data_IF_918539396299
#
_entry.id   IF_918539396299
#
_cell.length_a   1.000
_cell.length_b   1.000
_cell.length_c   1.000
_cell.angle_alpha   90.00
_cell.angle_beta   90.00
_cell.angle_gamma   90.00
#
_symmetry.space_group_name_H-M   'P 1'
#
loop_
_entity.id
_entity.type
_entity.pdbx_description
1 polymer ?
#
# COMPACT_ATOMS: atom_id res chain seq x y z
N UNK A 1 -4.58 27.80 19.33
CA UNK A 1 -4.91 27.16 18.18
C UNK A 1 -3.61 26.26 17.87
N UNK A 2 -3.58 25.10 18.27
CA UNK A 2 -2.12 24.19 17.82
C UNK A 2 -1.61 24.18 16.47
N UNK A 3 -0.88 24.92 15.93
CA UNK A 3 -0.17 24.81 14.55
C UNK A 3 0.49 23.44 14.88
N UNK A 4 -0.73 22.33 14.34
CA UNK A 4 0.16 21.01 13.88
C UNK A 4 0.72 21.68 12.40
N UNK A 5 2.53 21.77 12.82
CA UNK A 5 3.32 21.96 11.96
C UNK A 5 3.09 21.17 10.57
N UNK A 6 2.35 21.19 9.39
CA UNK A 6 2.01 20.21 8.61
C UNK A 6 2.89 19.98 7.48
N UNK A 7 3.89 19.28 7.74
CA UNK A 7 4.84 19.37 6.38
C UNK A 7 3.78 18.86 5.00
N UNK A 8 3.96 19.77 4.07
CA UNK A 8 3.87 19.01 2.61
C UNK A 8 4.81 17.91 2.69
N UNK A 9 4.53 16.89 2.73
CA UNK A 9 5.77 15.77 1.64
C UNK A 9 5.93 15.49 0.73
N UNK A 10 6.93 15.60 -0.32
CA UNK A 10 7.22 15.23 -1.29
C UNK A 10 6.79 14.03 -1.95
N UNK A 11 6.63 13.46 -3.38
CA UNK A 11 6.43 12.19 -3.64
C UNK A 11 6.92 11.08 -3.15
N UNK A 12 8.24 11.19 -3.22
CA UNK A 12 9.54 10.65 -2.68
C UNK A 12 9.09 10.06 -1.38
N UNK A 13 9.04 11.11 -0.14
CA UNK A 13 8.84 10.66 1.04
C UNK A 13 7.73 10.15 1.16
N UNK A 14 6.52 10.18 0.82
CA UNK A 14 5.12 10.08 0.15
C UNK A 14 5.53 8.31 -0.59
N UNK A 15 5.91 8.09 -1.23
CA UNK A 15 6.15 6.46 -1.43
C UNK A 15 6.83 5.79 -0.22
N UNK A 16 8.39 6.14 0.69
CA UNK A 16 8.70 5.63 1.33
C UNK A 16 7.71 5.54 2.20
N UNK A 17 6.89 6.41 2.96
CA UNK A 17 5.58 6.14 4.25
C UNK A 17 4.80 4.98 3.77
N UNK A 18 4.47 5.21 2.26
CA UNK A 18 3.26 4.19 2.22
C UNK A 18 3.99 2.48 2.16
N UNK A 19 5.13 2.76 1.53
CA UNK A 19 5.95 1.29 2.29
C UNK A 19 6.14 0.94 3.80
N UNK A 20 6.31 1.53 4.65
CA UNK A 20 6.38 1.48 5.62
C UNK A 20 4.95 0.99 6.00
N UNK A 21 3.60 1.90 5.82
CA UNK A 21 2.51 1.65 6.47
C UNK A 21 2.05 -0.05 6.02
N UNK A 22 2.54 -0.22 4.51
CA UNK A 22 2.72 -1.53 3.94
C UNK A 22 3.33 -2.61 4.90
N UNK A 23 4.62 -2.51 5.26
CA UNK A 23 5.45 -3.13 6.31
C UNK A 23 4.72 -3.18 7.31
N UNK A 24 4.23 -2.30 8.24
CA UNK A 24 3.47 -1.99 9.45
C UNK A 24 2.56 -2.90 9.53
N UNK A 25 1.66 -2.76 8.55
CA UNK A 25 0.45 -3.67 8.50
C UNK A 25 0.68 -5.08 7.99
N UNK A 26 1.92 -5.46 7.10
CA UNK A 26 2.17 -7.05 6.82
C UNK A 26 2.30 -7.41 8.52
N UNK A 27 3.24 -7.04 9.16
CA UNK A 27 3.88 -6.84 10.28
C UNK A 27 2.27 -7.26 11.31
N UNK A 28 1.62 -6.62 11.50
CA UNK A 28 0.46 -6.63 12.48
C UNK A 28 -0.24 -7.68 11.90
N UNK A 29 -0.82 -8.11 10.74
CA UNK A 29 -1.50 -9.39 10.63
C UNK A 29 -0.93 -10.31 10.12
N UNK A 30 0.46 -10.47 10.17
CA UNK A 30 1.27 -11.97 9.73
C UNK A 30 2.46 -12.23 10.75
N UNK A 31 2.93 -11.42 11.05
CA UNK A 31 4.08 -11.61 11.90
C UNK A 31 3.92 -12.11 13.44
N UNK A 32 2.51 -11.75 13.67
CA UNK A 32 2.10 -11.97 15.11
C UNK A 32 1.86 -13.61 15.83
N UNK A 33 1.75 -14.46 14.27
CA UNK A 33 1.58 -15.56 13.94
C UNK A 33 2.79 -16.17 13.86
N UNK A 34 3.89 -15.42 13.40
CA UNK A 34 5.45 -16.30 13.15
C UNK A 34 5.65 -16.69 14.92
N UNK A 35 5.77 -15.74 15.49
CA UNK A 35 5.97 -15.16 16.86
C UNK A 35 5.88 -16.22 18.12
N UNK A 36 4.25 -16.48 17.84
CA UNK A 36 3.75 -17.44 18.38
C UNK A 36 3.98 -18.35 18.77
N UNK A 37 4.97 -19.23 18.17
CA UNK A 37 5.46 -20.13 18.79
C UNK A 37 7.00 -20.03 19.61
N UNK A 38 7.82 -19.06 19.63
CA UNK A 38 8.76 -18.42 20.36
C UNK A 38 8.43 -18.35 21.87
N UNK A 39 9.55 -19.07 23.02
CA UNK A 39 8.99 -18.54 24.51
C UNK A 39 9.34 -16.83 24.59
N UNK A 40 8.48 -16.71 25.43
CA UNK A 40 8.30 -14.96 26.03
C UNK A 40 9.72 -14.85 26.75
N UNK A 41 10.62 -15.40 26.58
CA UNK A 41 12.38 -15.09 26.85
C UNK A 41 13.14 -15.15 25.57
N UNK A 42 12.17 -15.23 24.09
CA UNK A 42 13.03 -15.00 23.53
C UNK A 42 13.23 -13.50 22.85
N UNK A 43 14.93 -13.26 22.39
CA UNK A 43 15.18 -12.12 22.47
C UNK A 43 14.18 -11.99 20.88
N UNK A 44 13.53 -12.50 20.03
CA UNK A 44 13.36 -12.24 18.50
C UNK A 44 12.25 -11.74 18.83
N UNK A 45 11.37 -12.50 19.92
CA UNK A 45 9.68 -12.12 20.60
C UNK A 45 9.73 -11.14 21.26
N UNK A 46 10.53 -10.63 22.18
CA UNK A 46 10.52 -8.96 22.93
C UNK A 46 11.11 -8.49 21.94
N UNK A 47 11.69 -8.53 20.34
CA UNK A 47 11.79 -7.11 19.44
C UNK A 47 10.58 -7.23 18.66
N UNK A 48 9.77 -8.18 18.36
CA UNK A 48 8.56 -8.36 17.72
C UNK A 48 7.60 -7.42 18.61
N UNK A 49 7.31 -7.84 19.97
CA UNK A 49 6.25 -7.16 20.87
C UNK A 49 6.56 -5.56 20.80
N UNK A 50 7.89 -5.43 21.12
CA UNK A 50 8.40 -4.03 20.99
C UNK A 50 7.97 -3.55 19.53
N UNK A 51 8.04 -4.08 18.39
CA UNK A 51 7.96 -3.39 16.92
C UNK A 51 6.33 -3.31 17.10
N UNK A 52 5.16 -4.11 17.33
CA UNK A 52 3.58 -4.01 17.32
C UNK A 52 3.65 -3.16 17.96
N UNK A 53 4.08 -2.66 19.37
CA UNK A 53 4.12 -1.31 20.38
C UNK A 53 4.02 -0.08 19.70
N UNK A 54 5.28 0.06 18.76
CA UNK A 54 5.50 1.04 18.07
C UNK A 54 4.80 1.39 16.56
N UNK A 55 4.30 0.55 16.04
CA UNK A 55 3.48 0.43 14.86
C UNK A 55 2.25 1.00 15.52
N UNK A 56 1.64 0.34 16.69
CA UNK A 56 0.36 0.82 17.44
C UNK A 56 0.09 2.45 18.03
N UNK A 57 1.46 2.98 18.11
CA UNK A 57 1.71 4.39 18.14
C UNK A 57 1.28 4.84 17.15
N UNK A 58 1.57 4.89 16.02
CA UNK A 58 1.61 5.14 15.19
C UNK A 58 -0.21 5.15 14.40
N UNK A 59 -1.08 5.85 14.99
CA UNK A 59 -2.36 5.54 14.98
C UNK A 59 -3.22 5.94 13.90
N UNK A 60 -2.46 6.99 12.74
CA UNK A 60 -3.03 7.76 11.87
C UNK A 60 -1.62 8.65 10.99
N UNK A 61 -1.97 7.74 9.62
CA UNK A 61 -0.93 8.89 8.67
C UNK A 61 -1.97 10.09 7.93
N UNK A 62 -1.68 11.32 8.10
CA UNK A 62 -2.46 12.07 7.45
C UNK A 62 -1.79 12.71 6.28
N UNK A 63 -1.87 12.51 5.25
CA UNK A 63 -1.59 12.65 3.88
C UNK A 63 -2.53 14.69 3.16
N UNK A 64 -1.82 15.12 3.38
CA UNK A 64 -2.40 16.64 2.81
C UNK A 64 -1.80 17.19 1.01
N UNK A 65 -2.47 16.60 0.19
CA UNK A 65 -2.15 17.26 -1.23
C UNK A 65 -3.32 17.93 -1.38
N UNK A 66 -2.49 19.40 -2.58
CA UNK A 66 -3.64 20.49 -2.82
C UNK A 66 -4.38 19.62 -3.66
N UNK A 67 -5.60 20.65 -4.18
CA UNK A 67 -6.30 20.14 -4.85
C UNK A 67 -6.00 20.00 -6.35
N UNK A 68 -5.07 20.77 -6.76
CA UNK A 68 -4.41 20.35 -8.45
C UNK A 68 -3.42 18.66 -8.09
N UNK A 69 -2.82 18.39 -7.40
CA UNK A 69 -2.27 17.40 -6.69
C UNK A 69 -3.25 15.78 -6.95
N UNK A 70 -4.04 16.33 -6.28
CA UNK A 70 -5.40 15.90 -5.58
C UNK A 70 -6.22 14.94 -7.15
N UNK A 71 -6.71 16.00 -7.79
CA UNK A 71 -7.16 16.09 -9.22
C UNK A 71 -6.11 15.12 -10.20
N UNK A 72 -4.57 15.76 -10.57
CA UNK A 72 -3.91 15.29 -11.03
C UNK A 72 -4.04 13.73 -10.63
N UNK A 73 -3.82 12.88 -9.70
CA UNK A 73 -3.97 11.57 -8.95
C UNK A 73 -4.92 10.87 -9.53
N UNK A 74 -6.16 11.43 -9.11
CA UNK A 74 -7.44 10.96 -9.95
C UNK A 74 -7.36 10.68 -11.19
N UNK A 75 -6.98 12.10 -11.97
CA UNK A 75 -6.81 11.74 -13.27
C UNK A 75 -6.03 10.76 -13.57
N UNK A 76 -4.50 10.51 -13.19
CA UNK A 76 -4.03 9.45 -13.60
C UNK A 76 -4.63 8.08 -13.13
N UNK A 77 -5.05 7.96 -11.70
CA UNK A 77 -6.22 6.84 -11.34
C UNK A 77 -6.90 6.25 -12.73
N UNK A 78 -7.73 7.30 -13.29
CA UNK A 78 -8.95 7.15 -14.23
C UNK A 78 -8.23 6.26 -15.10
N UNK A 79 -7.10 7.21 -15.94
CA UNK A 79 -6.10 6.99 -17.19
C UNK A 79 -5.98 5.41 -17.03
N UNK A 80 -5.25 5.47 -16.03
CA UNK A 80 -4.76 3.76 -15.70
C UNK A 80 -6.06 2.22 -15.49
N UNK A 81 -7.09 2.74 -15.14
CA UNK A 81 -8.24 1.43 -15.26
C UNK A 81 -8.71 1.69 -16.51
N UNK A 82 -8.87 2.61 -17.00
CA UNK A 82 -9.07 2.58 -18.73
C UNK A 82 -7.99 1.82 -19.46
N UNK A 83 -7.31 2.11 -19.35
CA UNK A 83 -6.61 1.47 -20.37
C UNK A 83 -5.85 0.03 -19.88
N UNK A 84 -6.14 -0.13 -18.47
CA UNK A 84 -6.13 -1.89 -18.18
C UNK A 84 -7.22 -2.05 -18.41
N UNK A 85 -8.49 -1.54 -18.62
CA UNK A 85 -9.81 -2.73 -19.22
C UNK A 85 -9.37 -2.94 -20.97
N UNK A 86 -9.27 -1.99 -21.31
CA UNK A 86 -9.13 -1.86 -23.23
C UNK A 86 -7.62 -2.89 -23.48
N UNK A 87 -6.66 -2.91 -22.60
CA UNK A 87 -5.62 -4.29 -22.33
C UNK A 87 -6.40 -5.34 -22.40
N UNK A 88 -7.43 -5.36 -21.71
CA UNK A 88 -7.65 -6.89 -21.35
C UNK A 88 -9.03 -7.38 -22.31
N UNK A 89 -9.93 -6.42 -22.71
CA UNK A 89 -10.69 -6.46 -24.06
C UNK A 89 -10.08 -7.14 -25.03
N UNK A 90 -9.14 -6.38 -25.57
CA UNK A 90 -8.15 -7.06 -26.31
C UNK A 90 -7.34 -8.36 -26.57
N UNK A 91 -7.12 -8.34 -25.45
CA UNK A 91 -6.37 -9.46 -25.17
C UNK A 91 -7.83 -10.72 -25.02
N UNK A 92 -8.77 -10.44 -24.96
CA UNK A 92 -9.57 -11.58 -24.87
C UNK A 92 -10.47 -11.75 -26.69
N UNK A 93 -10.58 -10.62 -26.88
CA UNK A 93 -10.93 -10.72 -28.75
C UNK A 93 -9.92 -11.35 -29.05
N UNK A 94 -8.36 -11.10 -28.90
CA UNK A 94 -7.19 -12.12 -29.70
C UNK A 94 -7.12 -14.10 -29.27
N UNK A 95 -7.92 -14.12 -28.10
CA UNK A 95 -7.89 -14.93 -27.84
C UNK A 95 -8.88 -15.69 -28.45
N UNK A 96 -10.04 -15.33 -28.48
CA UNK A 96 -11.31 -15.43 -29.37
C UNK A 96 -10.92 -16.03 -30.63
N UNK A 97 -10.64 -15.01 -31.29
CA UNK A 97 -9.87 -14.99 -32.73
C UNK A 97 -8.99 -16.31 -32.96
N UNK A 98 -7.94 -15.91 -32.34
CA UNK A 98 -7.05 -17.68 -32.23
C UNK A 98 -8.17 -18.49 -32.33
N UNK A 99 -8.84 -18.96 -31.84
CA UNK A 99 -9.76 -19.93 -31.35
C UNK A 99 -10.42 -20.42 -32.49
N UNK A 100 -10.78 -19.56 -33.23
CA UNK A 100 -12.10 -19.68 -34.41
C UNK A 100 -11.51 -19.55 -35.67
N UNK A 101 -9.89 -19.86 -35.75
CA UNK A 101 -8.59 -20.24 -36.63
C UNK A 101 -8.22 -21.41 -36.51
N UNK A 102 -8.32 -22.22 -35.53
CA UNK A 102 -8.01 -23.39 -35.34
C UNK A 102 -8.97 -24.62 -34.92
N UNK A 103 -10.48 -24.08 -34.91
CA UNK A 103 -11.49 -25.25 -35.14
C UNK A 103 -12.00 -25.47 -36.65
#
# INVERSE_FOLDING_TARGET
>A
MNDTNLQSINLHFAKQLIQTVEVANCFAHQFKAEVSGLREDDPLRIQAEQMEEDIAKAKKIELWLNEQQAALFESIRNQTSRLHSAINARRTELAESQHQLQG
#
